data_IF_749999734387
#
_entry.id   IF_749999734387
#
_cell.length_a   1.000
_cell.length_b   1.000
_cell.length_c   1.000
_cell.angle_alpha   90.00
_cell.angle_beta   90.00
_cell.angle_gamma   90.00
#
_symmetry.space_group_name_H-M   'P 1'
#
loop_
_entity.id
_entity.type
_entity.pdbx_description
1 polymer ?
#
# COMPACT_ATOMS: atom_id res chain seq x y z
N UNK A 1 5.83 19.99 44.10
CA UNK A 1 7.69 20.70 42.83
C UNK A 1 8.19 19.38 42.39
N UNK A 2 8.33 19.16 41.47
CA UNK A 2 9.06 17.95 41.32
C UNK A 2 10.02 18.36 40.45
N UNK A 3 11.24 17.75 40.74
CA UNK A 3 12.69 18.02 40.28
C UNK A 3 12.97 17.60 38.90
N UNK A 4 13.11 18.39 38.09
CA UNK A 4 13.46 18.06 36.83
C UNK A 4 15.07 17.77 36.74
N UNK A 5 15.53 16.65 36.90
CA UNK A 5 16.53 16.82 36.79
C UNK A 5 17.17 17.07 34.87
N UNK A 6 18.66 17.91 35.25
CA UNK A 6 18.74 18.50 33.48
C UNK A 6 19.16 17.25 33.16
N UNK A 7 18.50 17.23 31.53
CA UNK A 7 18.98 16.47 30.66
C UNK A 7 20.41 16.43 29.74
N UNK A 8 21.39 15.88 30.16
CA UNK A 8 22.48 16.13 29.43
C UNK A 8 22.27 15.72 28.03
N UNK A 9 22.76 16.39 27.15
CA UNK A 9 22.86 16.25 25.98
C UNK A 9 24.22 16.17 25.81
N UNK A 10 24.80 14.53 24.96
CA UNK A 10 25.89 14.38 25.37
C UNK A 10 26.24 14.83 23.07
N UNK A 11 26.67 16.00 22.56
CA UNK A 11 27.21 15.97 21.51
C UNK A 11 27.88 14.90 20.70
N UNK A 12 27.66 14.34 19.91
CA UNK A 12 28.97 12.89 19.49
C UNK A 12 29.69 14.26 18.40
N UNK A 13 30.98 13.90 18.55
CA UNK A 13 31.82 14.72 17.50
C UNK A 13 31.53 14.36 16.20
N UNK A 14 31.32 15.14 15.11
CA UNK A 14 30.86 14.85 13.67
C UNK A 14 32.32 13.75 13.28
N UNK A 15 32.08 12.66 12.80
CA UNK A 15 32.63 11.83 12.62
C UNK A 15 33.13 11.88 10.97
N UNK A 16 33.27 12.81 10.33
CA UNK A 16 33.64 13.18 8.77
C UNK A 16 34.78 12.64 8.28
N UNK A 17 34.04 11.45 7.86
CA UNK A 17 33.83 10.53 6.59
C UNK A 17 33.56 9.34 6.95
N UNK A 18 32.43 8.88 7.02
CA UNK A 18 31.67 7.44 6.69
C UNK A 18 31.61 7.75 5.18
N UNK A 19 32.29 7.59 4.22
CA UNK A 19 32.22 6.70 3.09
C UNK A 19 31.38 5.80 3.01
N UNK A 20 30.02 6.24 2.97
CA UNK A 20 29.16 5.00 3.13
C UNK A 20 28.81 4.57 1.90
N UNK A 21 29.30 3.93 1.09
CA UNK A 21 28.67 2.42 1.02
C UNK A 21 27.13 2.16 1.41
N UNK A 22 26.30 2.81 1.09
CA UNK A 22 25.02 2.69 1.43
C UNK A 22 24.68 0.91 0.63
N UNK A 23 25.28 -0.38 1.69
CA UNK A 23 24.95 -1.76 1.13
C UNK A 23 22.99 -1.23 1.48
N UNK A 24 22.25 -0.76 0.45
CA UNK A 24 21.26 -0.97 0.49
C UNK A 24 20.76 -2.77 0.26
N UNK A 25 21.34 -3.31 1.62
CA UNK A 25 20.59 -5.16 1.17
C UNK A 25 18.99 -5.28 0.83
N UNK A 26 19.00 -5.69 -0.60
CA UNK A 26 18.12 -5.91 -1.32
C UNK A 26 17.09 -7.36 -0.78
N UNK A 27 15.83 -6.92 -0.55
CA UNK A 27 15.57 -8.62 -0.37
C UNK A 27 15.35 -9.93 -0.93
N UNK A 28 16.41 -10.83 -0.71
CA UNK A 28 16.54 -11.60 -1.82
C UNK A 28 14.89 -12.57 -2.16
N UNK A 29 13.86 -12.22 -2.12
CA UNK A 29 12.33 -12.68 -2.09
C UNK A 29 11.41 -12.13 -3.29
N UNK A 30 12.28 -10.47 -3.33
CA UNK A 30 12.26 -9.35 -4.60
C UNK A 30 12.80 -9.55 -5.78
N UNK A 31 11.41 -9.55 -6.88
CA UNK A 31 11.74 -9.91 -8.54
C UNK A 31 12.08 -8.61 -8.95
N UNK A 32 13.19 -8.62 -9.98
CA UNK A 32 13.31 -7.25 -10.57
C UNK A 32 11.96 -6.76 -11.96
N UNK A 33 10.92 -7.44 -11.69
CA UNK A 33 9.95 -7.24 -12.38
C UNK A 33 8.54 -7.00 -11.65
N UNK A 34 8.11 -5.96 -12.30
CA UNK A 34 6.46 -5.55 -11.52
C UNK A 34 5.63 -6.36 -12.48
N UNK A 35 4.94 -7.48 -12.25
CA UNK A 35 3.82 -8.31 -13.12
C UNK A 35 2.02 -7.48 -13.38
N UNK A 36 1.64 -7.05 -13.64
CA UNK A 36 0.25 -7.37 -14.05
C UNK A 36 -0.45 -8.28 -14.74
N UNK A 37 -1.22 -9.25 -14.21
CA UNK A 37 -1.67 -10.76 -14.66
C UNK A 37 -3.35 -10.17 -14.91
N UNK A 38 -3.93 -10.32 -16.11
CA UNK A 38 -5.60 -10.74 -16.44
C UNK A 38 -5.94 -11.34 -17.13
N UNK A 39 -7.21 -11.42 -16.86
CA UNK A 39 -7.74 -13.07 -17.09
C UNK A 39 -8.21 -13.29 -18.88
N UNK A 40 -8.31 -12.05 -19.57
CA UNK A 40 -8.79 -11.45 -21.02
C UNK A 40 -7.68 -10.94 -21.70
N UNK A 41 -7.14 -11.85 -23.35
CA UNK A 41 -5.90 -11.13 -23.67
C UNK A 41 -6.72 -9.28 -24.01
N UNK A 42 -7.58 -9.53 -24.58
CA UNK A 42 -8.58 -7.91 -24.71
C UNK A 42 -8.06 -6.89 -23.62
N UNK A 43 -7.56 -6.99 -22.05
CA UNK A 43 -7.27 -5.89 -21.69
C UNK A 43 -6.28 -5.72 -22.04
N UNK A 44 -5.07 -6.72 -21.83
CA UNK A 44 -3.80 -6.73 -22.18
C UNK A 44 -3.80 -5.73 -23.33
N UNK A 45 -4.33 -6.03 -24.87
CA UNK A 45 -4.46 -5.52 -25.76
C UNK A 45 -4.74 -3.77 -26.20
N UNK A 46 -5.92 -3.78 -24.75
CA UNK A 46 -6.18 -2.52 -24.36
C UNK A 46 -5.25 -1.68 -23.25
N UNK A 47 -4.33 -2.46 -22.84
CA UNK A 47 -3.34 -1.40 -22.17
C UNK A 47 -2.24 -1.30 -22.93
N UNK A 48 -2.10 -2.05 -23.97
CA UNK A 48 -0.86 -1.64 -24.76
C UNK A 48 -1.21 -0.68 -26.24
N UNK A 49 -2.59 -0.99 -26.52
CA UNK A 49 -3.26 0.09 -27.46
C UNK A 49 -3.04 1.82 -26.44
N UNK A 50 -3.37 1.62 -25.50
CA UNK A 50 -4.08 2.99 -24.72
C UNK A 50 -1.91 3.45 -24.51
N UNK A 51 -1.13 2.83 -24.22
CA UNK A 51 0.43 2.91 -23.46
C UNK A 51 -0.43 3.18 -22.24
N UNK A 52 -1.51 2.75 -21.73
CA UNK A 52 -1.77 3.27 -20.39
C UNK A 52 -2.30 1.86 -19.28
N UNK A 53 -2.07 2.01 -18.22
CA UNK A 53 -2.90 0.46 -16.81
C UNK A 53 -3.98 1.59 -16.68
N UNK A 54 -4.98 1.35 -16.93
CA UNK A 54 -6.42 2.19 -16.28
C UNK A 54 -6.82 1.47 -15.04
N UNK A 55 -6.82 2.00 -14.09
CA UNK A 55 -7.33 1.42 -12.90
C UNK A 55 -8.81 1.17 -12.85
N UNK A 56 -9.52 0.03 -11.95
CA UNK A 56 -10.68 -0.13 -11.95
C UNK A 56 -11.11 0.32 -10.89
N UNK A 57 -12.49 0.40 -10.52
CA UNK A 57 -12.93 0.25 -9.40
C UNK A 57 -13.14 -1.13 -8.55
N UNK A 58 -12.30 -1.65 -7.46
CA UNK A 58 -12.54 -3.10 -7.11
C UNK A 58 -13.46 -2.28 -5.41
N UNK A 59 -14.13 -3.74 -4.98
CA UNK A 59 -14.73 -3.29 -4.10
C UNK A 59 -14.06 -4.20 -3.03
N UNK A 60 -13.86 -3.82 -1.46
CA UNK A 60 -13.23 -5.02 -0.55
C UNK A 60 -13.97 -4.37 0.59
N UNK A 61 -13.69 -5.51 1.51
CA UNK A 61 -14.12 -5.52 2.88
C UNK A 61 -13.24 -4.38 3.75
N UNK A 62 -13.31 -3.60 4.41
CA UNK A 62 -12.49 -2.89 5.23
C UNK A 62 -13.02 -2.69 7.01
N UNK A 63 -13.70 -3.98 7.24
CA UNK A 63 -14.34 -4.43 8.68
C UNK A 63 -12.72 -5.03 9.47
N UNK A 64 -12.07 -5.34 9.18
CA UNK A 64 -10.69 -5.76 9.95
C UNK A 64 -9.92 -4.39 10.66
N UNK A 65 -10.54 -3.20 10.24
CA UNK A 65 -10.58 -2.14 10.63
C UNK A 65 -11.64 -1.57 11.74
N UNK A 66 -12.50 -2.04 12.01
CA UNK A 66 -13.67 -2.37 13.15
C UNK A 66 -13.94 -0.40 13.19
N UNK A 67 -14.02 -0.08 12.00
CA UNK A 67 -14.87 1.62 11.72
C UNK A 67 -16.12 1.09 12.06
N UNK A 68 -16.93 1.68 12.72
CA UNK A 68 -18.02 1.77 12.63
C UNK A 68 -18.79 2.38 11.51
N UNK A 69 -19.85 1.61 10.95
CA UNK A 69 -20.84 1.96 9.54
C UNK A 69 -19.82 1.82 8.34
N UNK A 70 -18.48 1.59 8.08
CA UNK A 70 -17.59 1.40 7.62
C UNK A 70 -17.17 0.18 7.10
N UNK A 71 -18.30 -1.08 6.29
CA UNK A 71 -17.94 -2.30 6.19
C UNK A 71 -16.84 -2.62 4.66
N UNK A 72 -17.71 -1.78 3.54
CA UNK A 72 -16.76 -2.15 2.53
C UNK A 72 -16.49 -0.52 1.75
N UNK A 73 -15.85 -0.55 0.77
CA UNK A 73 -15.36 0.35 0.33
C UNK A 73 -14.78 0.25 -1.41
N UNK A 74 -14.72 1.02 -2.11
CA UNK A 74 -14.31 0.46 -3.58
C UNK A 74 -13.31 1.33 -4.25
N UNK A 75 -12.17 1.07 -4.29
CA UNK A 75 -10.98 1.48 -4.36
C UNK A 75 -10.17 1.65 -5.91
N UNK A 76 -10.15 2.95 -6.69
CA UNK A 76 -9.54 2.40 -8.50
C UNK A 76 -8.45 2.00 -7.89
N UNK A 77 -7.87 0.87 -8.12
CA UNK A 77 -6.88 0.09 -8.30
C UNK A 77 -6.61 -0.31 -9.32
N UNK A 78 -5.17 -0.10 -9.52
CA UNK A 78 -4.15 -1.64 -10.37
C UNK A 78 -3.17 -2.06 -9.93
N UNK A 79 -3.07 -3.31 -9.37
CA UNK A 79 -1.69 -3.95 -8.39
C UNK A 79 -1.14 -4.58 -9.87
N UNK A 80 0.32 -4.51 -9.15
CA UNK A 80 1.52 -5.29 -9.83
C UNK A 80 2.33 -6.40 -8.77
N UNK A 81 2.45 -7.70 -9.23
CA UNK A 81 3.14 -8.66 -8.54
C UNK A 81 4.95 -7.88 -8.64
N UNK A 82 5.31 -8.12 -6.95
CA UNK A 82 7.07 -8.47 -7.09
C UNK A 82 7.07 -9.54 -7.09
N UNK A 83 7.09 -10.91 -8.16
CA UNK A 83 7.37 -12.00 -7.90
C UNK A 83 8.06 -12.60 -8.65
N UNK A 84 9.02 -13.32 -8.30
CA UNK A 84 9.71 -14.81 -9.31
C UNK A 84 9.45 -15.28 -10.22
N UNK A 85 10.39 -15.16 -11.48
CA UNK A 85 9.24 -15.87 -12.71
C UNK A 85 8.92 -17.39 -12.65
N UNK A 86 9.47 -18.07 -11.73
CA UNK A 86 9.50 -19.38 -11.02
C UNK A 86 8.74 -19.78 -10.42
N UNK A 87 7.22 -18.97 -9.60
CA UNK A 87 6.61 -18.54 -8.90
C UNK A 87 5.65 -17.98 -9.55
N UNK A 88 5.41 -17.85 -10.58
CA UNK A 88 4.66 -17.31 -11.16
C UNK A 88 2.92 -18.12 -11.40
N UNK A 89 3.66 -19.18 -11.69
CA UNK A 89 2.57 -20.63 -12.38
C UNK A 89 0.99 -20.49 -11.29
N UNK A 90 1.57 -21.15 -10.58
CA UNK A 90 0.11 -20.96 -9.15
C UNK A 90 -0.62 -19.28 -9.37
N UNK A 91 0.68 -18.48 -9.28
CA UNK A 91 -0.52 -16.78 -9.18
C UNK A 91 -1.35 -16.61 -10.66
N UNK A 92 -0.89 -17.04 -11.76
CA UNK A 92 -1.36 -17.18 -13.06
C UNK A 92 -2.55 -18.09 -13.10
N UNK A 93 -2.96 -18.95 -12.24
CA UNK A 93 -4.37 -20.24 -12.20
C UNK A 93 -5.14 -18.56 -11.97
N UNK A 94 -4.94 -17.81 -10.67
CA UNK A 94 -5.85 -17.11 -9.83
C UNK A 94 -6.21 -15.92 -10.36
N UNK A 95 -4.71 -15.28 -11.08
CA UNK A 95 -4.98 -13.54 -11.82
C UNK A 95 -5.07 -13.44 -13.19
N UNK A 96 -5.06 -14.80 -13.80
CA UNK A 96 -4.76 -14.93 -15.70
C UNK A 96 -4.12 -15.19 -16.28
N UNK A 97 -4.04 -15.72 -17.01
CA UNK A 97 -2.80 -16.11 -18.42
C UNK A 97 -2.10 -15.41 -18.96
N UNK A 98 -2.87 -13.83 -19.33
CA UNK A 98 -2.22 -12.60 -19.79
C UNK A 98 -1.68 -11.85 -19.11
N UNK A 99 -0.36 -11.72 -19.31
CA UNK A 99 0.72 -10.54 -18.08
C UNK A 99 1.02 -9.47 -18.87
N UNK A 100 1.76 -8.28 -18.56
CA UNK A 100 2.51 -7.69 -18.87
C UNK A 100 3.39 -7.34 -17.28
N UNK A 101 4.87 -7.34 -18.24
CA UNK A 101 5.60 -7.00 -16.60
C UNK A 101 6.80 -5.70 -17.52
N UNK A 102 7.14 -5.17 -16.04
CA UNK A 102 7.55 -3.51 -16.08
C UNK A 102 8.85 -3.70 -15.40
N UNK A 103 10.10 -3.26 -15.59
CA UNK A 103 10.89 -3.05 -15.07
C UNK A 103 10.87 -2.69 -13.32
N UNK A 104 11.27 -2.99 -12.14
CA UNK A 104 11.03 -2.61 -11.37
C UNK A 104 11.79 -1.61 -10.55
N UNK A 105 12.46 -0.76 -10.98
CA UNK A 105 13.69 -0.22 -10.79
C UNK A 105 12.79 1.09 -11.32
N UNK A 106 12.18 0.63 -12.50
CA UNK A 106 11.74 2.30 -13.53
C UNK A 106 10.26 2.17 -12.61
N UNK A 107 9.43 1.02 -11.92
CA UNK A 107 8.16 1.48 -11.03
C UNK A 107 8.62 2.03 -10.05
N UNK A 108 9.48 1.96 -9.03
CA UNK A 108 10.08 2.73 -7.74
C UNK A 108 9.97 4.02 -8.43
N UNK A 109 10.81 4.80 -8.95
CA UNK A 109 11.30 5.99 -9.96
C UNK A 109 10.13 6.58 -10.06
N UNK A 110 8.62 5.66 -10.35
CA UNK A 110 7.79 6.22 -11.18
C UNK A 110 6.85 6.62 -9.57
N UNK A 111 7.59 5.86 -8.40
CA UNK A 111 6.35 5.65 -7.33
C UNK A 111 5.10 4.86 -7.13
N UNK A 112 5.61 3.91 -7.50
CA UNK A 112 4.68 2.88 -7.44
C UNK A 112 5.11 2.02 -6.13
N UNK A 113 3.84 2.21 -4.81
CA UNK A 113 3.89 2.02 -3.95
C UNK A 113 3.66 0.30 -3.31
N UNK A 114 4.41 -0.39 -2.51
CA UNK A 114 3.79 -1.23 -2.15
C UNK A 114 3.04 -1.48 -0.75
N UNK A 115 1.62 -2.28 -0.84
CA UNK A 115 0.90 -1.83 -0.20
C UNK A 115 1.20 -2.49 1.65
N UNK A 116 0.89 -1.90 2.02
CA UNK A 116 0.72 -2.53 4.16
C UNK A 116 -0.50 -3.38 4.24
N UNK A 117 0.48 -4.60 4.28
CA UNK A 117 -0.86 -5.94 5.55
C UNK A 117 -0.20 -5.06 6.38
N UNK A 118 -1.95 -5.29 7.54
CA UNK A 118 -2.43 -4.41 8.71
C UNK A 118 -2.30 -5.94 9.10
N UNK A 119 -1.91 -6.24 10.27
CA UNK A 119 -2.21 -6.96 11.13
C UNK A 119 -3.37 -6.12 12.05
N UNK A 120 -4.94 -6.96 12.48
CA UNK A 120 -6.06 -6.47 12.84
C UNK A 120 -5.75 -6.31 14.37
N UNK A 121 -4.50 -6.95 14.88
CA UNK A 121 -4.44 -6.83 16.51
C UNK A 121 -3.00 -6.12 16.75
N UNK A 122 -2.83 -4.89 15.93
CA UNK A 122 -1.81 -4.43 16.22
C UNK A 122 -1.84 -2.59 16.25
N UNK A 123 -1.40 -2.14 17.22
CA UNK A 123 -1.42 -0.92 17.63
C UNK A 123 -1.86 0.50 16.56
N UNK A 124 -1.29 0.29 15.41
CA UNK A 124 -0.81 0.30 14.16
C UNK A 124 -2.33 0.43 13.48
N UNK A 125 -3.60 -0.55 13.43
CA UNK A 125 -4.55 -0.87 13.27
C UNK A 125 -5.47 0.34 14.28
N UNK A 126 -5.63 0.35 15.73
CA UNK A 126 -6.23 0.42 16.61
C UNK A 126 -6.17 2.12 16.64
N UNK A 127 -4.96 2.74 16.16
CA UNK A 127 -4.39 4.22 15.97
C UNK A 127 -4.99 4.52 15.16
N UNK A 128 -5.13 4.20 13.99
CA UNK A 128 -5.71 4.23 12.25
C UNK A 128 -7.31 4.61 12.54
N UNK A 129 -7.67 3.56 13.14
CA UNK A 129 -9.20 2.98 13.15
C UNK A 129 -9.86 4.09 14.17
N UNK A 130 -9.28 4.64 15.25
CA UNK A 130 -9.66 5.48 15.87
C UNK A 130 -9.47 6.81 14.99
N UNK A 131 -8.64 7.26 14.62
CA UNK A 131 -8.55 8.82 14.04
C UNK A 131 -9.12 8.71 13.00
N UNK A 132 -9.64 7.33 12.00
CA UNK A 132 -10.27 7.75 11.03
C UNK A 132 -11.78 8.15 11.90
N UNK A 133 -12.17 7.32 12.35
CA UNK A 133 -13.50 7.61 13.34
C UNK A 133 -13.80 8.70 13.67
N UNK A 134 -12.98 9.20 14.30
CA UNK A 134 -13.11 10.84 14.58
C UNK A 134 -12.99 11.65 13.16
N UNK A 135 -12.26 11.42 12.36
CA UNK A 135 -12.44 12.30 11.03
C UNK A 135 -13.63 12.14 10.09
N UNK A 136 -14.70 11.04 10.46
CA UNK A 136 -15.95 10.68 10.34
C UNK A 136 -16.95 11.52 10.86
N UNK A 137 -17.00 12.16 12.31
CA UNK A 137 -17.52 12.35 13.21
C UNK A 137 -17.48 14.02 13.14
N UNK A 138 -16.11 14.59 12.24
CA UNK A 138 -15.26 16.05 12.48
C UNK A 138 -16.94 17.10 11.54
N UNK A 139 -17.08 18.09 11.90
CA UNK A 139 -18.28 18.54 11.28
C UNK A 139 -17.50 19.19 9.56
N UNK A 140 -18.63 19.70 9.19
CA UNK A 140 -18.21 20.25 7.77
C UNK A 140 -16.56 21.52 7.73
N UNK A 141 -17.29 22.61 8.96
CA UNK A 141 -16.72 23.72 8.98
C UNK A 141 -14.57 23.11 9.73
N UNK A 142 -15.16 22.31 10.76
CA UNK A 142 -13.96 21.56 11.15
C UNK A 142 -13.15 20.65 10.18
N UNK A 143 -13.59 20.04 8.81
CA UNK A 143 -13.29 19.11 7.78
C UNK A 143 -12.24 20.33 6.65
N UNK A 144 -12.61 21.33 6.78
CA UNK A 144 -11.66 22.24 5.70
C UNK A 144 -10.53 22.18 6.42
N UNK A 145 -10.31 22.11 7.80
CA UNK A 145 -8.98 22.78 8.49
C UNK A 145 -7.81 21.15 8.88
N UNK A 146 -9.11 20.04 8.77
CA UNK A 146 -8.20 18.75 8.82
C UNK A 146 -7.50 18.29 7.21
N UNK A 147 -8.26 18.87 6.43
CA UNK A 147 -8.27 18.46 4.87
C UNK A 147 -6.87 17.87 4.34
N UNK A 148 -5.75 18.10 4.92
CA UNK A 148 -4.53 17.33 4.60
C UNK A 148 -4.68 16.12 5.68
N UNK A 149 -4.99 16.06 6.60
CA UNK A 149 -4.96 14.35 7.36
C UNK A 149 -5.79 13.79 6.65
N UNK A 150 -6.94 14.27 6.04
CA UNK A 150 -7.92 13.13 5.82
C UNK A 150 -7.32 12.66 4.56
N UNK A 151 -7.22 13.86 3.41
CA UNK A 151 -6.07 12.98 2.28
C UNK A 151 -4.81 11.71 2.94
N UNK A 152 -4.45 12.35 3.85
CA UNK A 152 -3.36 11.63 4.21
C UNK A 152 -4.05 9.81 4.69
N UNK A 153 -5.17 9.99 5.53
CA UNK A 153 -5.45 8.88 5.83
C UNK A 153 -6.30 8.06 4.94
N UNK A 154 -6.94 8.63 4.13
CA UNK A 154 -7.18 8.12 2.45
C UNK A 154 -6.13 7.23 1.80
N UNK A 155 -5.12 8.15 1.52
CA UNK A 155 -3.86 7.60 0.48
C UNK A 155 -3.56 6.54 1.64
N UNK A 156 -3.42 6.44 2.91
CA UNK A 156 -3.12 5.33 3.66
C UNK A 156 -4.30 4.01 3.16
N UNK A 157 -5.19 4.07 3.76
CA UNK A 157 -6.48 3.14 3.14
C UNK A 157 -6.69 2.79 1.82
N UNK A 158 -5.93 3.35 0.83
CA UNK A 158 -5.37 2.67 -0.49
C UNK A 158 -4.71 1.71 -0.45
N UNK A 159 -3.56 1.72 0.58
CA UNK A 159 -2.39 1.00 0.39
C UNK A 159 -2.86 -0.18 1.41
N UNK A 160 -3.63 -0.13 2.25
CA UNK A 160 -3.44 -1.16 3.15
C UNK A 160 -4.36 -2.43 2.67
N UNK A 161 -3.99 -3.71 2.95
CA UNK A 161 -4.40 -4.91 3.00
C UNK A 161 -4.49 -5.42 4.39
N UNK A 162 -5.75 -6.20 4.94
CA UNK A 162 -5.07 -7.36 6.02
C UNK A 162 -4.68 -8.63 5.72
N UNK A 163 -3.98 -8.69 6.89
CA UNK A 163 -2.79 -9.89 6.55
C UNK A 163 -3.50 -11.02 5.93
N UNK A 164 -5.06 -11.36 6.64
CA UNK A 164 -5.47 -12.34 6.46
C UNK A 164 -7.16 -11.97 6.54
N UNK A 165 -8.32 -12.41 5.00
CA UNK A 165 -9.25 -12.13 5.17
C UNK A 165 -9.93 -12.51 3.92
N UNK A 166 -11.31 -12.44 3.43
CA UNK A 166 -12.28 -12.38 2.65
C UNK A 166 -12.02 -11.95 1.36
N UNK A 167 -11.44 -12.20 0.30
CA UNK A 167 -11.45 -11.53 -1.50
C UNK A 167 -12.90 -12.07 -1.77
N UNK A 168 -13.77 -10.77 -2.08
CA UNK A 168 -15.30 -11.04 -2.99
C UNK A 168 -14.34 -11.23 -4.40
N UNK A 169 -15.05 -12.56 -4.80
CA UNK A 169 -14.45 -12.86 -6.44
C UNK A 169 -15.76 -13.20 -6.46
N UNK A 170 -16.05 -12.83 -8.18
CA UNK A 170 -16.94 -12.85 -8.91
C UNK A 170 -16.56 -14.67 -9.37
N UNK A 171 -17.64 -15.51 -9.25
CA UNK A 171 -17.51 -16.75 -9.70
C UNK A 171 -17.39 -17.07 -10.93
N UNK A 172 -16.69 -17.59 -11.87
CA UNK A 172 -16.22 -17.79 -13.03
C UNK A 172 -17.12 -18.49 -13.78
#
# INVERSE_FOLDING_TARGET
MINMKEIEVIQLEDDSQLKTEVIFARPEQSANVLFNFMSKLDYLKTILLNKAVIPRYYEETVEYLDIEGLKRIAFPMTCFCDIHLNKLVPHMEFYGSFGIGLNKEWGINEGIQPIHYINNFSYLRNDFSSIFSNSLSTSDEEREYIQSYNNYLLINLVFMKPLDGIMLRNEK
#
